data_IF_474157408084
#
_entry.id   IF_474157408084
#
_cell.length_a   1.000
_cell.length_b   1.000
_cell.length_c   1.000
_cell.angle_alpha   90.00
_cell.angle_beta   90.00
_cell.angle_gamma   90.00
#
_symmetry.space_group_name_H-M   'P 1'
#
loop_
_entity.id
_entity.type
_entity.pdbx_description
1 polymer ?
#
# COMPACT_ATOMS: atom_id res chain seq x y z
N UNK A 1 -24.68 42.27 -56.94
CA UNK A 1 -23.80 41.64 -56.26
C UNK A 1 -23.00 41.58 -54.46
N UNK A 2 -24.45 40.92 -54.04
CA UNK A 2 -24.86 41.47 -52.66
C UNK A 2 -25.53 39.77 -52.07
N UNK A 3 -25.71 38.76 -52.28
CA UNK A 3 -26.13 37.38 -51.76
C UNK A 3 -24.72 36.81 -51.47
N UNK A 4 -23.51 36.43 -52.33
CA UNK A 4 -22.49 35.41 -51.98
C UNK A 4 -21.69 35.80 -51.11
N UNK A 5 -21.67 37.23 -50.34
CA UNK A 5 -21.27 37.30 -48.97
C UNK A 5 -21.58 37.15 -47.99
N UNK A 6 -22.72 37.53 -48.04
CA UNK A 6 -23.39 37.32 -46.59
C UNK A 6 -23.60 35.44 -47.01
N UNK A 7 -23.45 34.56 -47.52
CA UNK A 7 -24.10 33.16 -47.42
C UNK A 7 -22.06 32.72 -46.80
N UNK A 8 -21.40 32.79 -47.67
CA UNK A 8 -19.91 32.52 -47.29
C UNK A 8 -19.44 32.81 -45.77
N UNK A 9 -20.01 34.47 -45.32
CA UNK A 9 -19.82 34.73 -43.99
C UNK A 9 -20.61 33.87 -43.05
N UNK A 10 -21.59 33.56 -43.15
CA UNK A 10 -22.38 32.64 -42.32
C UNK A 10 -21.76 31.33 -41.95
N UNK A 11 -21.53 30.51 -43.06
CA UNK A 11 -20.79 29.24 -42.97
C UNK A 11 -19.43 29.31 -42.06
N UNK A 12 -18.56 30.42 -42.71
CA UNK A 12 -17.73 30.52 -41.36
C UNK A 12 -18.04 30.47 -39.97
N UNK A 13 -19.11 31.07 -39.85
CA UNK A 13 -19.47 31.85 -38.16
C UNK A 13 -20.00 29.98 -37.97
N UNK A 14 -20.61 29.72 -38.49
CA UNK A 14 -21.10 28.23 -38.20
C UNK A 14 -19.93 26.87 -37.90
N UNK A 15 -18.65 27.22 -38.65
CA UNK A 15 -18.05 26.15 -38.43
C UNK A 15 -17.09 26.86 -37.11
N UNK A 16 -16.67 27.91 -36.82
CA UNK A 16 -16.35 28.60 -35.70
C UNK A 16 -17.02 28.06 -34.95
N UNK A 17 -18.28 28.37 -34.63
CA UNK A 17 -19.04 27.70 -33.51
C UNK A 17 -18.85 26.30 -33.44
N UNK A 18 -19.01 25.45 -34.38
CA UNK A 18 -18.89 24.32 -33.87
C UNK A 18 -17.36 24.03 -33.57
N UNK A 19 -16.72 24.66 -33.81
CA UNK A 19 -14.88 24.62 -33.62
C UNK A 19 -15.02 24.57 -32.01
N UNK A 20 -15.52 26.15 -31.64
CA UNK A 20 -15.73 26.39 -30.54
C UNK A 20 -16.60 25.57 -28.95
N UNK A 21 -17.48 24.98 -29.67
CA UNK A 21 -18.56 24.32 -28.93
C UNK A 21 -17.45 22.84 -28.35
N UNK A 22 -16.96 22.24 -29.83
CA UNK A 22 -15.88 20.68 -29.34
C UNK A 22 -14.73 21.33 -28.93
N UNK A 23 -14.25 22.49 -28.89
CA UNK A 23 -13.36 23.13 -27.89
C UNK A 23 -13.33 22.87 -26.55
N UNK A 24 -14.48 23.67 -26.36
CA UNK A 24 -15.31 23.81 -24.62
C UNK A 24 -15.03 22.95 -24.24
N UNK A 25 -16.16 21.45 -25.05
CA UNK A 25 -16.10 20.46 -24.17
C UNK A 25 -15.00 19.73 -23.99
N UNK A 26 -13.40 19.85 -24.75
CA UNK A 26 -12.34 18.81 -24.85
C UNK A 26 -11.76 19.40 -23.47
N UNK A 27 -12.11 20.76 -23.44
CA UNK A 27 -11.43 22.23 -22.13
C UNK A 27 -11.88 21.22 -21.00
N UNK A 28 -13.24 21.68 -21.01
CA UNK A 28 -13.78 21.18 -19.19
C UNK A 28 -13.68 19.68 -19.23
N UNK A 29 -13.63 18.51 -20.10
CA UNK A 29 -13.39 17.39 -19.36
C UNK A 29 -11.68 17.54 -19.05
N UNK A 30 -10.84 17.99 -19.75
CA UNK A 30 -9.94 17.89 -19.59
C UNK A 30 -9.30 18.61 -17.96
N UNK A 31 -10.16 19.73 -18.15
CA UNK A 31 -9.80 20.18 -16.46
C UNK A 31 -10.56 19.50 -15.77
N UNK A 32 -11.34 18.78 -15.72
CA UNK A 32 -12.00 18.17 -14.65
C UNK A 32 -11.04 16.70 -14.51
N UNK A 33 -10.76 16.04 -14.85
CA UNK A 33 -9.25 15.15 -15.37
C UNK A 33 -7.84 15.57 -14.32
N UNK A 34 -8.17 16.76 -15.18
CA UNK A 34 -6.50 17.06 -14.19
C UNK A 34 -7.32 17.75 -12.63
N UNK A 35 -7.72 18.03 -12.77
CA UNK A 35 -8.49 18.37 -11.33
C UNK A 35 -8.57 16.71 -10.15
N UNK A 36 -9.08 16.02 -10.81
CA UNK A 36 -9.34 14.90 -10.55
C UNK A 36 -8.13 14.07 -9.44
N UNK A 37 -7.01 14.17 -10.73
CA UNK A 37 -6.06 13.87 -10.92
C UNK A 37 -5.19 14.37 -9.32
N UNK A 38 -5.27 15.85 -9.24
CA UNK A 38 -4.51 16.53 -7.96
C UNK A 38 -5.56 15.88 -7.05
N UNK A 39 -6.51 15.92 -6.41
CA UNK A 39 -7.39 15.54 -5.81
C UNK A 39 -6.75 14.17 -5.22
N UNK A 40 -7.24 13.59 -5.95
CA UNK A 40 -6.00 12.07 -5.69
C UNK A 40 -5.13 12.11 -5.14
N UNK A 41 -3.95 12.78 -5.87
CA UNK A 41 -2.51 12.88 -5.50
C UNK A 41 -2.71 13.24 -4.12
N UNK A 42 -3.35 14.68 -3.63
CA UNK A 42 -3.49 15.04 -2.08
C UNK A 42 -3.90 13.91 -1.18
N UNK A 43 -4.95 12.86 -1.85
CA UNK A 43 -5.84 12.34 -0.91
C UNK A 43 -4.81 10.96 -0.49
N UNK A 44 -3.76 10.63 -1.53
CA UNK A 44 -2.89 9.27 -1.84
C UNK A 44 -1.73 9.94 -0.60
N UNK A 45 -1.20 11.13 -0.98
CA UNK A 45 -0.47 12.12 0.13
C UNK A 45 -0.46 11.52 1.47
N UNK A 46 -1.65 12.43 1.63
CA UNK A 46 -2.11 12.59 3.31
C UNK A 46 -2.96 11.20 4.04
N UNK A 47 -2.93 10.28 2.97
CA UNK A 47 -3.11 8.48 3.86
C UNK A 47 -1.49 7.36 3.80
N UNK A 48 -0.61 8.44 3.03
CA UNK A 48 0.84 8.11 3.44
C UNK A 48 1.23 8.69 4.41
N UNK A 49 1.41 10.01 4.49
CA UNK A 49 2.07 10.56 5.63
C UNK A 49 1.04 9.80 7.24
N UNK A 50 -0.19 9.64 7.10
CA UNK A 50 -0.72 9.38 7.87
C UNK A 50 -0.53 7.71 8.31
N UNK A 51 -0.37 7.18 7.32
CA UNK A 51 0.55 5.69 7.76
C UNK A 51 1.59 5.62 8.11
N UNK A 52 2.27 6.09 7.23
CA UNK A 52 4.06 6.03 8.31
C UNK A 52 4.39 7.01 9.42
N UNK A 53 3.27 7.79 10.02
CA UNK A 53 3.35 8.18 11.70
C UNK A 53 2.84 7.31 12.40
N UNK A 54 2.02 6.37 12.19
CA UNK A 54 1.07 5.83 12.64
C UNK A 54 1.01 4.52 13.03
N UNK A 55 2.23 3.80 12.28
CA UNK A 55 2.15 2.38 12.07
C UNK A 55 3.18 2.25 13.00
N UNK A 56 3.28 1.11 13.98
CA UNK A 56 4.02 0.55 14.75
C UNK A 56 3.89 -0.85 14.81
N UNK A 57 4.85 -1.75 14.52
CA UNK A 57 5.24 -2.99 15.05
C UNK A 57 6.57 -3.47 15.73
N UNK A 58 5.97 -4.50 17.02
CA UNK A 58 6.89 -5.26 17.29
C UNK A 58 6.66 -6.60 17.60
N UNK A 59 7.37 -7.31 18.41
CA UNK A 59 7.79 -8.64 18.35
C UNK A 59 6.05 -9.28 19.52
N UNK A 60 5.61 -10.31 19.04
CA UNK A 60 4.89 -10.44 19.93
C UNK A 60 4.98 -11.74 20.71
N UNK A 61 4.62 -13.05 20.08
CA UNK A 61 5.04 -14.01 20.90
C UNK A 61 6.40 -14.83 19.77
N UNK A 62 7.39 -15.69 20.37
CA UNK A 62 8.30 -17.15 19.33
C UNK A 62 7.59 -18.28 19.89
N UNK A 63 7.63 -18.67 19.06
CA UNK A 63 7.21 -20.61 19.92
C UNK A 63 8.38 -21.34 19.25
N UNK A 64 9.49 -21.84 19.85
CA UNK A 64 10.15 -22.86 19.80
C UNK A 64 10.61 -24.32 19.39
N UNK A 65 10.21 -24.79 18.36
CA UNK A 65 10.21 -26.21 18.38
C UNK A 65 11.79 -26.63 18.13
N UNK A 66 12.28 -26.84 19.31
CA UNK A 66 13.68 -27.80 19.22
C UNK A 66 13.47 -29.30 18.74
N UNK A 67 12.02 -29.88 18.45
CA UNK A 67 12.55 -31.24 18.47
C UNK A 67 12.20 -31.72 16.70
N UNK A 68 11.55 -30.50 15.79
CA UNK A 68 11.56 -30.36 14.68
C UNK A 68 12.54 -29.13 14.13
N UNK A 69 13.15 -28.44 15.12
CA UNK A 69 14.39 -27.66 14.17
C UNK A 69 13.80 -26.18 13.59
N UNK A 70 13.08 -25.62 14.13
CA UNK A 70 12.41 -25.18 13.60
C UNK A 70 11.07 -23.71 14.63
N UNK A 71 11.61 -22.62 14.08
CA UNK A 71 10.35 -22.09 15.12
C UNK A 71 9.24 -20.60 15.05
N UNK A 72 8.33 -20.30 15.12
CA UNK A 72 7.04 -19.24 14.79
C UNK A 72 7.29 -18.12 15.66
N UNK A 73 7.63 -16.94 14.73
CA UNK A 73 7.38 -15.71 15.08
C UNK A 73 5.78 -15.14 15.31
N UNK A 74 4.89 -14.55 15.84
CA UNK A 74 3.87 -13.26 15.70
C UNK A 74 4.04 -12.12 16.24
N UNK A 75 4.07 -11.37 14.84
CA UNK A 75 4.30 -9.54 15.10
C UNK A 75 2.83 -8.89 15.42
N UNK A 76 2.95 -8.00 16.31
CA UNK A 76 1.94 -7.11 16.10
C UNK A 76 1.95 -5.72 15.76
N UNK A 77 1.18 -5.83 14.84
CA UNK A 77 1.61 -4.41 13.77
C UNK A 77 0.30 -3.57 14.07
N UNK A 78 0.53 -2.53 14.78
CA UNK A 78 -0.74 -1.70 15.35
C UNK A 78 -0.67 -0.79 14.73
N UNK A 79 -2.13 -0.25 14.07
CA UNK A 79 -2.52 0.92 12.99
C UNK A 79 -2.81 2.37 14.30
N UNK A 80 -2.21 3.28 14.33
CA UNK A 80 -2.67 4.31 15.12
C UNK A 80 -2.90 5.43 14.17
N UNK A 81 -3.53 5.44 13.15
CA UNK A 81 -3.71 6.39 12.17
C UNK A 81 -4.97 6.36 11.36
N UNK A 82 -5.15 5.60 10.37
CA UNK A 82 -6.25 5.60 9.50
C UNK A 82 -6.79 4.66 9.00
N UNK A 83 -7.91 3.76 8.76
CA UNK A 83 -8.48 2.47 8.55
C UNK A 83 -7.92 2.01 7.29
N UNK A 84 -7.09 0.79 7.44
CA UNK A 84 -6.35 0.16 5.98
C UNK A 84 -7.19 -1.25 6.34
N UNK A 85 -7.31 -1.07 4.62
CA UNK A 85 -7.81 -2.46 3.97
C UNK A 85 -6.53 -3.34 4.32
N UNK A 86 -6.86 -4.82 4.81
CA UNK A 86 -5.55 -5.53 4.97
C UNK A 86 -5.67 -6.77 3.60
N UNK A 87 -6.70 -7.06 2.76
CA UNK A 87 -6.20 -7.80 1.35
C UNK A 87 -5.53 -7.30 0.48
N UNK A 88 -5.18 -5.87 0.59
CA UNK A 88 -4.11 -5.50 0.14
C UNK A 88 -2.96 -4.98 0.33
N UNK A 89 -2.69 -5.86 1.42
CA UNK A 89 -1.00 -6.32 2.24
C UNK A 89 -0.44 -7.27 1.26
N UNK A 90 0.43 -6.76 1.09
CA UNK A 90 1.79 -7.83 0.43
C UNK A 90 2.90 -7.68 1.00
N UNK A 91 3.65 -9.11 1.17
CA UNK A 91 4.93 -9.44 2.46
C UNK A 91 6.38 -9.86 1.48
N UNK A 92 7.11 -9.46 1.67
CA UNK A 92 8.35 -9.83 1.06
C UNK A 92 9.45 -10.55 2.27
N UNK A 93 9.65 -11.88 2.11
CA UNK A 93 9.80 -12.37 3.13
C UNK A 93 11.22 -12.68 2.65
N UNK A 94 12.32 -12.64 2.99
CA UNK A 94 13.70 -13.20 2.81
C UNK A 94 14.17 -12.45 1.19
N UNK A 95 13.78 -11.50 0.53
CA UNK A 95 13.38 -11.24 -0.70
C UNK A 95 12.84 -12.21 -1.79
N UNK A 96 11.87 -13.27 -1.07
CA UNK A 96 10.76 -13.67 -1.66
C UNK A 96 9.39 -13.12 -1.87
N UNK A 97 8.72 -12.69 -2.74
CA UNK A 97 6.92 -12.07 -2.64
C UNK A 97 6.26 -13.88 -1.94
N UNK A 98 5.49 -13.54 -0.95
CA UNK A 98 4.60 -14.21 -0.46
C UNK A 98 3.27 -13.73 -0.50
N UNK A 99 1.99 -14.37 -0.12
CA UNK A 99 0.66 -13.75 -0.36
C UNK A 99 0.64 -13.73 1.31
N UNK A 100 -0.63 -13.15 1.90
CA UNK A 100 -0.55 -13.38 3.66
C UNK A 100 -2.00 -13.96 3.30
N UNK A 101 -2.37 -14.60 2.68
CA UNK A 101 -4.11 -15.11 2.86
C UNK A 101 -4.21 -16.71 3.48
N UNK A 102 -2.62 -17.22 3.95
CA UNK A 102 -3.09 -18.72 4.36
C UNK A 102 -1.31 -19.10 4.87
N UNK A 103 -1.50 -18.97 5.91
CA UNK A 103 -0.13 -19.19 7.20
C UNK A 103 0.32 -21.00 6.70
N UNK A 104 -0.65 -21.83 6.43
CA UNK A 104 -0.28 -22.92 5.87
C UNK A 104 0.45 -23.38 4.60
N UNK A 105 0.18 -22.34 3.76
CA UNK A 105 0.53 -22.59 2.39
C UNK A 105 2.00 -21.88 2.10
N UNK A 106 1.32 -20.38 2.07
CA UNK A 106 2.72 -19.86 2.36
C UNK A 106 3.97 -19.55 3.66
N UNK A 107 3.54 -19.99 4.71
CA UNK A 107 3.96 -19.96 6.09
C UNK A 107 3.90 -19.10 6.74
N UNK A 108 3.06 -17.86 6.29
CA UNK A 108 2.75 -16.03 6.58
C UNK A 108 1.54 -15.94 6.58
N UNK A 109 0.70 -15.32 7.48
CA UNK A 109 -0.67 -14.84 7.42
C UNK A 109 -0.97 -14.37 8.45
N UNK A 110 -2.28 -13.63 8.67
CA UNK A 110 -3.05 -13.29 9.62
C UNK A 110 -3.43 -14.60 10.46
N UNK A 111 -3.92 -14.40 11.97
CA UNK A 111 -4.31 -15.42 13.03
C UNK A 111 -5.80 -15.39 13.08
N UNK A 112 -5.99 -13.88 12.66
CA UNK A 112 -7.64 -14.10 12.14
C UNK A 112 -7.90 -13.45 10.86
N UNK A 113 -9.38 -13.68 10.45
CA UNK A 113 -9.58 -12.76 9.28
C UNK A 113 -9.93 -11.56 9.26
N UNK A 114 -8.98 -10.73 9.17
CA UNK A 114 -9.12 -9.09 8.89
C UNK A 114 -9.55 -9.16 7.87
N UNK A 115 -10.74 -8.33 7.61
CA UNK A 115 -11.07 -7.16 6.48
C UNK A 115 -10.40 -6.25 6.50
N UNK A 116 -10.54 -5.20 7.46
CA UNK A 116 -10.27 -3.79 7.75
C UNK A 116 -9.20 -3.90 9.23
N UNK A 117 -8.53 -2.86 9.40
CA UNK A 117 -7.45 -3.09 10.75
C UNK A 117 -7.76 -1.40 10.79
N UNK A 118 -8.60 -0.90 11.69
CA UNK A 118 -9.55 0.70 12.31
C UNK A 118 -8.07 1.01 13.27
N UNK A 119 -8.14 2.22 13.32
CA UNK A 119 -7.45 3.13 14.04
C UNK A 119 -7.29 2.24 15.24
N UNK A 120 -6.25 2.43 16.33
CA UNK A 120 -5.74 1.42 17.43
C UNK A 120 -6.23 0.13 17.73
N UNK A 121 -6.34 -0.63 16.34
CA UNK A 121 -7.06 -1.80 16.48
C UNK A 121 -4.75 -2.53 16.25
N UNK A 122 -4.73 -3.88 16.64
CA UNK A 122 -3.43 -4.53 15.82
C UNK A 122 -4.10 -5.50 15.46
N UNK A 123 -3.55 -5.66 14.41
CA UNK A 123 -2.95 -7.17 13.42
C UNK A 123 -1.89 -8.05 13.93
N UNK A 124 -2.57 -9.49 14.08
CA UNK A 124 -1.53 -10.16 14.30
C UNK A 124 -1.27 -11.01 13.19
N UNK A 125 0.16 -10.71 12.80
CA UNK A 125 1.06 -11.45 11.51
C UNK A 125 1.90 -12.73 12.48
N UNK A 126 1.29 -13.93 11.53
CA UNK A 126 2.55 -15.21 11.93
C UNK A 126 2.96 -15.43 10.37
N UNK A 127 4.37 -16.01 11.17
CA UNK A 127 5.59 -16.41 10.33
C UNK A 127 5.93 -17.71 11.05
N UNK A 128 5.73 -18.62 10.64
CA UNK A 128 5.74 -20.39 10.80
C UNK A 128 6.73 -20.90 9.78
N UNK A 129 7.69 -21.96 10.60
CA UNK A 129 8.04 -22.96 9.83
C UNK A 129 9.45 -22.36 9.55
N UNK A 130 10.64 -21.03 10.47
CA UNK A 130 11.53 -20.36 10.25
C UNK A 130 12.93 -21.54 10.78
N UNK A 131 13.87 -21.69 10.18
CA UNK A 131 14.84 -22.89 10.61
C UNK A 131 15.63 -22.15 11.40
N UNK A 132 15.28 -23.41 12.71
CA UNK A 132 16.32 -23.14 13.80
C UNK A 132 17.49 -22.61 13.69
N UNK A 133 18.15 -21.42 13.23
CA UNK A 133 19.79 -20.79 12.90
C UNK A 133 19.53 -19.30 13.49
N UNK A 134 20.92 -18.86 13.67
CA UNK A 134 21.24 -17.63 13.72
C UNK A 134 21.25 -16.48 12.61
N UNK A 135 20.55 -16.94 11.03
CA UNK A 135 20.72 -16.32 10.37
C UNK A 135 19.63 -14.74 10.60
N UNK A 136 20.09 -14.08 9.95
CA UNK A 136 18.80 -13.01 10.10
C UNK A 136 18.01 -13.44 8.89
N UNK A 137 16.86 -12.99 9.60
CA UNK A 137 15.77 -12.89 8.57
C UNK A 137 15.01 -11.02 8.41
N UNK A 138 14.13 -11.23 7.45
CA UNK A 138 13.54 -10.07 6.96
C UNK A 138 12.02 -10.16 6.38
N UNK A 139 11.51 -9.38 6.82
CA UNK A 139 9.89 -9.17 6.24
C UNK A 139 9.61 -8.04 5.99
N UNK A 140 9.05 -7.73 4.90
CA UNK A 140 8.89 -6.76 4.42
C UNK A 140 7.52 -6.61 4.00
N UNK A 141 6.54 -5.57 4.46
CA UNK A 141 4.95 -5.42 4.46
C UNK A 141 5.13 -4.22 3.55
N UNK A 142 4.20 -4.52 3.17
CA UNK A 142 3.88 -3.34 1.58
C UNK A 142 1.91 -3.52 1.80
N UNK A 143 1.51 -2.03 2.06
CA UNK A 143 -0.18 -1.82 2.09
C UNK A 143 -0.32 -1.10 1.21
N UNK A 144 -1.30 -1.27 0.75
CA UNK A 144 -2.41 -0.84 -0.16
C UNK A 144 -1.91 0.56 -0.83
N UNK A 145 -1.65 1.51 0.41
CA UNK A 145 -1.00 2.91 -0.60
C UNK A 145 0.52 2.97 -0.90
N UNK A 146 0.95 2.02 -1.06
CA UNK A 146 2.35 2.02 -1.05
C UNK A 146 3.36 2.37 -0.32
N UNK A 147 3.04 2.60 0.99
CA UNK A 147 4.36 2.38 2.34
C UNK A 147 4.56 1.10 2.57
N UNK A 148 5.92 1.19 3.15
CA UNK A 148 6.22 -0.09 3.66
C UNK A 148 7.29 0.01 5.07
N UNK A 149 6.58 -1.35 5.32
CA UNK A 149 7.27 -1.47 6.91
C UNK A 149 8.06 -2.91 7.09
N UNK A 150 9.56 -2.93 7.32
CA UNK A 150 10.44 -3.61 7.48
C UNK A 150 10.77 -4.28 9.03
N UNK A 151 10.66 -5.20 8.98
CA UNK A 151 10.96 -6.04 10.34
C UNK A 151 12.24 -7.09 9.92
N UNK A 152 13.31 -6.78 11.28
CA UNK A 152 14.66 -7.35 10.58
C UNK A 152 14.37 -8.73 12.00
N UNK A 153 14.84 -9.89 12.57
CA UNK A 153 15.16 -10.86 13.44
C UNK A 153 15.75 -11.90 13.28
N UNK A 154 16.25 -12.46 14.52
CA UNK A 154 16.98 -13.39 14.41
C UNK A 154 17.06 -14.40 15.55
N UNK A 155 16.83 -15.42 15.13
CA UNK A 155 17.11 -16.44 16.38
C UNK A 155 18.98 -16.53 17.28
N UNK A 156 18.92 -16.06 18.69
CA UNK A 156 20.38 -15.83 19.70
C UNK A 156 20.64 -17.23 19.95
N UNK A 157 20.00 -18.14 20.19
CA UNK A 157 20.16 -19.85 20.71
C UNK A 157 19.25 -20.29 21.51
N UNK A 158 18.75 -18.81 22.01
CA UNK A 158 17.79 -18.95 23.18
C UNK A 158 16.04 -18.45 22.87
N UNK A 159 15.96 -17.36 22.52
CA UNK A 159 14.95 -16.58 22.04
C UNK A 159 15.27 -15.82 20.99
N UNK A 160 14.31 -15.44 20.50
CA UNK A 160 13.88 -14.63 19.18
C UNK A 160 14.04 -13.15 19.16
N UNK A 161 15.01 -12.27 18.67
CA UNK A 161 15.42 -10.97 18.35
C UNK A 161 15.33 -9.88 17.29
N UNK A 162 14.48 -8.98 17.77
CA UNK A 162 14.38 -7.85 16.62
C UNK A 162 15.75 -7.28 16.60
N UNK A 163 16.10 -7.06 15.26
CA UNK A 163 17.57 -6.54 15.63
C UNK A 163 17.19 -4.60 15.09
N UNK A 164 16.64 -4.53 14.87
CA UNK A 164 16.40 -2.81 14.56
C UNK A 164 14.97 -2.63 14.65
N UNK A 165 14.52 -1.46 15.75
CA UNK A 165 13.49 -0.53 15.29
C UNK A 165 13.07 -0.80 13.97
N UNK A 166 11.43 -1.46 13.89
CA UNK A 166 11.34 -1.67 12.32
C UNK A 166 11.18 -0.25 11.39
N UNK A 167 11.84 -0.26 10.42
CA UNK A 167 12.17 0.69 9.43
C UNK A 167 10.56 0.81 8.73
N UNK A 168 10.91 2.22 8.38
CA UNK A 168 9.42 1.86 7.32
C UNK A 168 9.73 3.25 6.97
N UNK A 169 8.79 3.41 5.25
CA UNK A 169 8.98 4.16 4.37
C UNK A 169 7.77 4.07 3.23
N UNK A 170 7.66 5.59 2.49
CA UNK A 170 6.40 5.56 1.63
C UNK A 170 7.00 5.81 0.23
N UNK A 171 6.24 5.64 -1.21
CA UNK A 171 7.60 6.42 -1.81
C UNK A 171 6.96 7.98 -2.13
N UNK A 172 7.97 8.43 -2.42
CA UNK A 172 8.19 9.81 -2.77
C UNK A 172 7.50 10.50 -4.12
N UNK A 173 7.22 9.43 -4.61
CA UNK A 173 6.19 9.95 -6.14
C UNK A 173 4.95 8.94 -5.97
N UNK A 174 4.46 9.81 -6.49
CA UNK A 174 2.69 8.73 -6.27
C UNK A 174 2.54 8.73 -8.15
N UNK A 175 2.57 8.13 -8.81
CA UNK A 175 2.38 8.00 -10.09
C UNK A 175 1.20 7.40 -10.71
#
# INVERSE_FOLDING_TARGET
MGFSVSASAAIIFISFLIAAATLYTAWDNSYNNVQAAQEDWYNRRISQLNTLVSLNASLGSATIDNANGYYNVTFHIQNSGVTQYLPYWSVVYDGEYRTIYNVSDDNIGFISDYTYLFPSQVAYLNVTRIPLNTEEHSLVITFGNGCWLRLIWHYNGTDVLLDATPQRGCPTEVS
#
